data_IF_010602097607
#
_entry.id   IF_010602097607
#
_cell.length_a   1.000
_cell.length_b   1.000
_cell.length_c   1.000
_cell.angle_alpha   90.00
_cell.angle_beta   90.00
_cell.angle_gamma   90.00
#
_symmetry.space_group_name_H-M   'P 1'
#
loop_
_entity.id
_entity.type
_entity.pdbx_description
1 polymer ?
#
# COMPACT_ATOMS: atom_id res chain seq x y z
N UNK A 1 16.65 -27.54 2.23
CA UNK A 1 15.22 -28.04 3.57
C UNK A 1 15.58 -27.05 5.18
N UNK A 2 16.57 -27.50 5.08
CA UNK A 2 17.50 -26.55 6.47
C UNK A 2 16.91 -25.20 6.24
N UNK A 3 17.09 -24.18 5.06
CA UNK A 3 16.98 -22.89 5.14
C UNK A 3 15.54 -22.41 5.44
N UNK A 4 14.31 -22.82 5.35
CA UNK A 4 13.26 -22.55 5.96
C UNK A 4 13.42 -22.62 7.36
N UNK A 5 13.61 -24.32 8.17
CA UNK A 5 14.08 -24.90 9.01
C UNK A 5 14.33 -23.29 10.24
N UNK A 6 15.63 -22.70 10.02
CA UNK A 6 16.03 -21.39 10.36
C UNK A 6 15.26 -20.20 10.44
N UNK A 7 14.79 -20.33 9.06
CA UNK A 7 13.65 -18.88 9.48
C UNK A 7 12.63 -18.86 10.16
N UNK A 8 11.78 -20.34 10.63
CA UNK A 8 10.96 -20.54 11.31
C UNK A 8 11.72 -20.37 13.08
N UNK A 9 12.66 -20.75 13.11
CA UNK A 9 13.68 -20.89 14.36
C UNK A 9 13.50 -19.33 15.28
N UNK A 10 13.88 -18.47 13.92
CA UNK A 10 14.15 -16.92 14.31
C UNK A 10 13.06 -15.99 14.23
N UNK A 11 12.05 -16.55 13.97
CA UNK A 11 10.78 -15.81 13.89
C UNK A 11 9.64 -15.89 15.65
N UNK A 12 10.01 -16.82 16.36
CA UNK A 12 9.43 -17.44 16.88
C UNK A 12 9.76 -17.53 18.29
N UNK A 13 11.33 -16.77 18.40
CA UNK A 13 12.11 -17.19 19.65
C UNK A 13 11.36 -17.12 20.79
N UNK A 14 10.64 -17.29 21.80
CA UNK A 14 9.90 -17.31 22.93
C UNK A 14 10.61 -16.20 23.96
N UNK A 15 10.37 -15.41 23.99
CA UNK A 15 10.33 -14.20 25.17
C UNK A 15 9.60 -13.01 25.42
N UNK A 16 7.61 -13.69 25.14
CA UNK A 16 6.98 -12.67 25.82
C UNK A 16 5.92 -13.14 25.98
N UNK A 17 5.88 -14.31 26.35
CA UNK A 17 4.56 -14.99 26.56
C UNK A 17 4.92 -15.60 28.48
N UNK A 18 4.55 -14.65 29.48
CA UNK A 18 3.84 -14.82 30.48
C UNK A 18 3.74 -13.17 30.81
N UNK A 19 1.98 -13.31 31.12
CA UNK A 19 1.64 -12.75 32.54
C UNK A 19 -0.14 -12.09 31.99
N UNK A 20 -0.39 -12.88 31.27
CA UNK A 20 -2.08 -12.85 31.67
C UNK A 20 -2.69 -13.97 32.07
N UNK A 21 -2.52 -14.77 33.10
CA UNK A 21 -3.30 -15.14 33.67
C UNK A 21 -3.53 -14.95 34.92
N UNK A 22 -4.44 -14.63 35.21
CA UNK A 22 -5.35 -14.40 36.74
C UNK A 22 -6.53 -12.99 36.30
N UNK A 23 -7.62 -13.79 37.15
CA UNK A 23 -8.90 -12.55 37.50
C UNK A 23 -9.77 -12.35 35.84
N UNK A 24 -10.61 -12.41 35.95
CA UNK A 24 -11.79 -13.10 36.76
C UNK A 24 -12.84 -13.77 35.79
N UNK A 25 -13.54 -14.50 36.33
CA UNK A 25 -14.73 -15.28 35.56
C UNK A 25 -15.76 -14.12 36.98
N UNK A 26 -15.94 -12.83 36.23
CA UNK A 26 -17.26 -12.44 37.28
C UNK A 26 -19.05 -13.29 36.59
N UNK A 27 -19.43 -14.36 37.49
CA UNK A 27 -20.39 -14.15 37.49
C UNK A 27 -21.55 -13.11 37.20
N UNK A 28 -22.46 -13.09 36.11
CA UNK A 28 -23.52 -11.90 36.07
C UNK A 28 -24.55 -12.96 36.73
N UNK A 29 -25.02 -12.33 38.27
CA UNK A 29 -26.10 -12.77 38.62
C UNK A 29 -27.29 -12.58 37.74
N UNK A 30 -28.72 -13.07 37.79
CA UNK A 30 -29.45 -12.85 37.23
C UNK A 30 -30.04 -11.87 38.56
N UNK A 31 -29.88 -10.64 38.10
CA UNK A 31 -31.02 -9.29 38.80
C UNK A 31 -32.49 -9.55 38.41
N UNK A 32 -32.89 -10.88 39.02
CA UNK A 32 -34.52 -11.32 38.77
C UNK A 32 -35.28 -10.22 39.92
N UNK A 33 -34.94 -9.01 40.41
CA UNK A 33 -35.67 -8.13 40.73
C UNK A 33 -37.35 -7.92 40.06
N UNK A 34 -37.79 -9.06 40.79
CA UNK A 34 -39.56 -8.63 40.53
C UNK A 34 -40.20 -7.34 40.47
N UNK A 35 -39.81 -6.06 39.25
CA UNK A 35 -40.28 -5.00 39.45
C UNK A 35 -41.74 -4.90 39.90
N UNK A 36 -41.76 -4.45 41.30
CA UNK A 36 -42.85 -4.19 41.99
C UNK A 36 -44.03 -3.41 40.87
N UNK A 37 -45.35 -3.93 40.94
CA UNK A 37 -46.04 -3.07 39.94
C UNK A 37 -46.47 -1.69 40.57
N UNK A 38 -46.73 -1.42 41.62
CA UNK A 38 -46.28 -0.34 42.42
C UNK A 38 -46.18 1.24 41.58
N UNK A 39 -45.46 1.30 40.57
CA UNK A 39 -44.41 2.40 40.38
C UNK A 39 -45.51 3.16 39.16
N UNK A 40 -46.34 2.36 38.02
CA UNK A 40 -47.32 2.48 37.47
C UNK A 40 -48.64 3.20 38.35
N UNK A 41 -49.22 2.86 39.50
CA UNK A 41 -49.93 3.81 40.48
C UNK A 41 -49.11 5.00 41.10
N UNK A 42 -47.77 4.52 40.96
CA UNK A 42 -47.22 6.37 41.52
C UNK A 42 -47.49 7.07 40.41
N UNK A 43 -46.75 6.88 39.10
CA UNK A 43 -46.58 7.89 37.51
C UNK A 43 -47.78 8.45 37.37
N UNK A 44 -49.13 7.74 37.73
CA UNK A 44 -50.32 8.74 37.15
C UNK A 44 -51.07 9.01 38.44
N UNK A 45 -50.59 8.70 39.43
CA UNK A 45 -51.41 10.12 41.01
C UNK A 45 -50.68 10.88 41.31
N UNK A 46 -49.47 10.77 40.40
CA UNK A 46 -48.52 12.53 40.98
C UNK A 46 -48.16 12.96 39.67
N UNK A 47 -49.14 14.07 40.02
CA UNK A 47 -49.47 15.46 39.18
C UNK A 47 -48.48 15.92 38.61
N UNK A 48 -47.60 15.89 37.41
CA UNK A 48 -46.43 16.72 36.68
C UNK A 48 -46.56 16.43 35.67
N UNK A 49 -46.73 17.49 34.60
CA UNK A 49 -46.57 17.08 33.32
C UNK A 49 -44.90 17.26 32.37
N UNK A 50 -44.66 16.28 31.67
CA UNK A 50 -43.51 16.01 30.65
C UNK A 50 -44.18 16.64 29.83
N UNK A 51 -42.78 17.72 29.14
CA UNK A 51 -42.83 18.07 27.73
C UNK A 51 -42.05 17.53 26.67
N UNK A 52 -42.57 17.53 25.63
CA UNK A 52 -42.16 16.83 24.17
C UNK A 52 -40.64 17.10 23.83
N UNK A 53 -40.22 16.27 23.32
CA UNK A 53 -39.21 16.88 22.29
C UNK A 53 -39.25 16.32 21.05
N UNK A 54 -38.54 17.32 20.08
CA UNK A 54 -39.20 16.78 18.26
C UNK A 54 -37.62 16.19 17.71
N UNK A 55 -38.60 15.70 16.87
CA UNK A 55 -37.72 14.35 16.00
C UNK A 55 -37.55 15.21 15.06
N UNK A 56 -36.00 15.22 14.61
CA UNK A 56 -35.65 15.51 13.13
C UNK A 56 -35.10 14.41 11.74
N UNK A 57 -36.14 14.93 10.65
CA UNK A 57 -36.04 13.87 9.67
C UNK A 57 -34.49 14.26 9.04
N UNK A 58 -33.88 13.68 8.26
CA UNK A 58 -32.62 13.77 7.35
C UNK A 58 -32.96 13.39 6.03
N UNK A 59 -33.24 13.80 4.99
CA UNK A 59 -33.72 13.18 3.39
C UNK A 59 -32.15 12.97 2.82
N UNK A 60 -32.80 12.35 1.70
CA UNK A 60 -31.94 11.57 0.84
C UNK A 60 -31.62 12.81 -0.25
N UNK A 61 -29.93 12.48 -1.20
CA UNK A 61 -30.12 12.96 -2.60
C UNK A 61 -29.41 12.40 -2.82
N UNK A 62 -28.92 12.24 -4.27
CA UNK A 62 -28.33 11.72 -5.34
C UNK A 62 -27.68 12.19 -6.03
N UNK A 63 -26.18 12.30 -6.38
CA UNK A 63 -25.50 12.97 -7.23
C UNK A 63 -25.18 11.67 -8.22
N UNK A 64 -25.37 12.26 -9.65
CA UNK A 64 -24.88 11.34 -10.79
C UNK A 64 -24.20 12.80 -11.72
N UNK A 65 -23.08 12.04 -12.63
CA UNK A 65 -22.32 12.73 -13.43
C UNK A 65 -21.25 13.95 -13.63
N UNK A 66 -20.62 14.01 -14.48
CA UNK A 66 -19.89 14.58 -15.08
C UNK A 66 -17.85 14.66 -14.67
N UNK A 67 -17.57 13.62 -15.65
CA UNK A 67 -16.13 14.69 -16.69
C UNK A 67 -15.32 13.49 -17.59
N UNK A 68 -16.47 13.40 -18.73
CA UNK A 68 -15.51 12.49 -19.71
C UNK A 68 -13.98 13.82 -20.12
N UNK A 69 -12.69 13.91 -20.25
CA UNK A 69 -13.03 14.44 -21.73
C UNK A 69 -11.38 13.56 -22.35
N UNK A 70 -10.92 13.22 -24.02
CA UNK A 70 -11.21 14.33 -25.23
C UNK A 70 -9.95 13.21 -25.67
N UNK A 71 -11.29 13.14 -27.39
CA UNK A 71 -9.91 12.80 -28.21
C UNK A 71 -9.28 13.57 -28.79
N UNK A 72 -8.24 13.51 -29.49
CA UNK A 72 -7.90 14.71 -30.69
C UNK A 72 -6.46 13.86 -31.60
N UNK A 73 -6.73 14.53 -32.37
CA UNK A 73 -6.21 13.63 -33.88
C UNK A 73 -5.15 14.61 -34.77
N UNK A 74 -4.10 14.29 -35.25
CA UNK A 74 -2.92 14.50 -35.54
C UNK A 74 -2.51 15.34 -36.36
N UNK A 75 -1.61 14.34 -37.42
CA UNK A 75 -1.04 15.95 -38.53
C UNK A 75 0.74 16.10 -38.17
N UNK A 76 1.47 16.68 -39.01
CA UNK A 76 2.67 15.93 -39.78
C UNK A 76 3.83 16.66 -40.09
N UNK A 77 4.81 15.78 -40.95
CA UNK A 77 5.73 16.45 -41.23
C UNK A 77 6.50 15.49 -42.34
N UNK A 78 6.61 15.97 -43.71
CA UNK A 78 7.31 14.71 -44.70
C UNK A 78 8.86 15.34 -44.68
N UNK A 79 9.42 14.82 -45.66
CA UNK A 79 10.22 15.64 -46.72
C UNK A 79 11.25 14.48 -46.99
N UNK A 80 10.58 13.90 -48.35
CA UNK A 80 12.02 12.91 -49.22
C UNK A 80 12.82 13.75 -49.63
N UNK A 81 14.15 13.65 -49.48
CA UNK A 81 15.35 13.98 -50.69
C UNK A 81 15.36 12.76 -51.51
N UNK A 82 16.17 12.98 -52.66
CA UNK A 82 16.32 12.65 -53.82
C UNK A 82 17.48 11.66 -54.01
N UNK A 83 17.65 10.52 -54.49
CA UNK A 83 18.56 9.87 -55.29
C UNK A 83 19.37 10.91 -55.96
N UNK A 84 20.64 10.92 -55.55
CA UNK A 84 21.67 11.70 -56.63
C UNK A 84 22.58 10.88 -57.40
N UNK A 85 22.41 9.85 -58.68
CA UNK A 85 23.17 9.44 -59.30
C UNK A 85 24.95 9.83 -59.22
N UNK A 86 25.85 9.81 -58.39
CA UNK A 86 27.37 10.10 -59.04
C UNK A 86 27.44 10.08 -59.89
N UNK A 87 27.83 10.75 -60.92
CA UNK A 87 28.38 10.85 -62.17
C UNK A 87 29.74 9.96 -61.89
N UNK A 88 30.32 9.03 -62.79
CA UNK A 88 31.58 8.69 -62.63
C UNK A 88 32.21 9.20 -63.18
N UNK A 89 33.65 9.73 -62.29
CA UNK A 89 34.44 10.90 -62.42
C UNK A 89 35.16 9.71 -63.01
N UNK A 90 35.77 9.56 -64.16
CA UNK A 90 37.09 8.78 -65.13
C UNK A 90 38.29 9.67 -64.17
N UNK A 91 39.12 8.71 -63.77
CA UNK A 91 40.39 9.75 -62.92
C UNK A 91 41.22 8.98 -63.83
N UNK A 92 41.71 9.49 -64.76
CA UNK A 92 42.67 9.49 -65.82
C UNK A 92 43.78 8.49 -65.09
N UNK A 93 43.94 7.46 -65.69
CA UNK A 93 45.21 6.18 -65.24
C UNK A 93 45.89 7.03 -65.57
N UNK A 94 47.27 6.96 -63.83
CA UNK A 94 48.36 7.43 -64.04
C UNK A 94 48.79 6.12 -64.48
N UNK A 95 49.68 6.52 -65.66
CA UNK A 95 50.63 6.01 -66.91
C UNK A 95 51.47 4.94 -65.67
N UNK A 96 51.83 3.63 -65.97
CA UNK A 96 52.90 3.45 -65.33
C UNK A 96 53.98 3.89 -65.42
N UNK A 97 54.83 4.13 -64.32
CA UNK A 97 56.29 5.17 -64.86
C UNK A 97 56.97 3.88 -65.99
N UNK A 98 57.25 3.90 -67.18
CA UNK A 98 58.47 3.46 -67.81
C UNK A 98 59.06 3.14 -66.88
N UNK A 99 59.76 2.12 -66.97
CA UNK A 99 60.97 1.76 -66.37
C UNK A 99 62.49 2.22 -66.13
N UNK A 100 63.20 3.31 -65.81
CA UNK A 100 63.89 4.49 -66.28
C UNK A 100 65.57 2.93 -65.79
N UNK A 101 66.25 3.77 -67.16
CA UNK A 101 67.30 3.00 -67.53
C UNK A 101 68.46 3.08 -66.20
N UNK A 102 68.86 1.71 -66.16
CA UNK A 102 69.91 1.68 -65.26
C UNK A 102 71.48 2.65 -65.33
N UNK A 103 71.66 3.35 -64.52
CA UNK A 103 72.68 4.46 -64.31
C UNK A 103 72.40 5.19 -63.50
N UNK A 104 71.45 5.64 -62.43
CA UNK A 104 71.54 6.72 -61.15
C UNK A 104 72.58 5.78 -59.59
N UNK A 105 73.55 6.47 -59.97
CA UNK A 105 74.78 6.15 -58.74
C UNK A 105 73.33 6.17 -57.82
N UNK A 106 72.76 5.47 -56.80
CA UNK A 106 72.07 4.88 -55.49
C UNK A 106 73.19 5.76 -54.37
N UNK A 107 73.48 6.38 -54.00
CA UNK A 107 73.95 6.66 -52.69
C UNK A 107 74.34 5.47 -51.64
N UNK A 108 75.57 5.65 -51.27
CA UNK A 108 76.21 4.60 -50.14
C UNK A 108 74.97 4.56 -49.02
N UNK A 109 74.62 5.61 -48.68
CA UNK A 109 73.92 6.20 -47.31
C UNK A 109 72.40 5.38 -47.12
N UNK A 110 71.90 5.02 -48.90
CA UNK A 110 70.51 4.82 -49.04
C UNK A 110 71.02 3.12 -49.00
N UNK A 111 71.26 2.60 -49.82
CA UNK A 111 72.11 1.10 -49.50
C UNK A 111 72.32 0.63 -48.72
N UNK A 112 73.08 0.91 -47.40
CA UNK A 112 73.28 1.08 -45.92
C UNK A 112 71.62 1.11 -45.13
N UNK A 113 71.04 2.43 -45.71
CA UNK A 113 69.68 1.85 -44.85
C UNK A 113 68.88 1.38 -45.02
N UNK A 114 69.20 0.79 -46.38
CA UNK A 114 68.06 -0.61 -46.95
C UNK A 114 68.43 -1.80 -46.33
N UNK A 115 69.74 -1.82 -46.42
CA UNK A 115 69.95 -3.25 -45.83
C UNK A 115 70.11 -3.23 -44.11
N UNK A 116 69.85 -2.39 -43.69
CA UNK A 116 69.91 -2.15 -41.84
C UNK A 116 68.38 -2.62 -41.69
N UNK A 117 67.14 -1.76 -43.09
CA UNK A 117 65.92 -2.16 -41.77
C UNK A 117 65.91 -3.32 -42.47
N UNK A 118 66.53 -4.33 -43.82
CA UNK A 118 66.08 -5.25 -44.13
C UNK A 118 66.68 -6.13 -42.96
N UNK A 119 67.66 -5.89 -42.47
CA UNK A 119 68.30 -7.05 -41.26
C UNK A 119 67.11 -6.62 -39.85
N UNK A 120 66.88 -5.22 -39.83
CA UNK A 120 66.30 -5.18 -38.58
C UNK A 120 65.14 -5.93 -38.73
N UNK A 121 64.41 -6.08 -40.19
CA UNK A 121 62.70 -6.64 -40.10
C UNK A 121 63.07 -8.14 -39.88
N UNK A 122 64.26 -8.71 -40.38
CA UNK A 122 64.50 -10.06 -40.15
C UNK A 122 64.98 -10.10 -38.80
N UNK A 123 65.61 -9.67 -38.13
CA UNK A 123 66.11 -9.54 -36.77
C UNK A 123 64.92 -9.71 -35.54
N UNK A 124 64.02 -8.75 -36.00
CA UNK A 124 62.91 -8.45 -34.70
C UNK A 124 61.89 -8.95 -35.01
N UNK A 125 61.65 -10.14 -34.60
CA UNK A 125 60.32 -11.14 -35.12
C UNK A 125 59.42 -10.64 -33.63
N UNK A 126 58.52 -11.25 -33.87
CA UNK A 126 57.15 -10.69 -32.89
C UNK A 126 57.42 -10.80 -31.72
N UNK A 127 58.02 -12.07 -31.15
CA UNK A 127 58.65 -12.34 -29.77
C UNK A 127 60.02 -11.08 -29.29
N UNK A 128 60.59 -10.79 -29.76
CA UNK A 128 61.70 -9.53 -29.53
C UNK A 128 61.13 -8.30 -29.69
N UNK A 129 59.95 -8.33 -30.36
CA UNK A 129 59.50 -6.58 -30.28
C UNK A 129 58.09 -6.40 -29.43
N UNK A 130 57.62 -7.32 -28.71
CA UNK A 130 56.81 -7.95 -27.68
C UNK A 130 57.47 -7.24 -26.37
N UNK A 131 58.95 -7.94 -26.04
CA UNK A 131 59.46 -7.05 -24.90
C UNK A 131 60.35 -5.85 -24.63
N UNK A 132 60.72 -5.14 -26.21
CA UNK A 132 61.52 -4.36 -26.61
C UNK A 132 61.01 -3.20 -27.04
N UNK A 133 59.59 -3.61 -27.13
CA UNK A 133 58.49 -2.46 -27.57
C UNK A 133 58.77 -0.77 -28.21
N UNK A 134 59.14 -0.65 -26.73
CA UNK A 134 59.40 1.27 -26.93
C UNK A 134 60.98 1.24 -27.43
N UNK A 135 62.07 0.49 -27.26
CA UNK A 135 63.39 0.33 -28.07
C UNK A 135 63.24 0.40 -29.34
N UNK A 136 62.23 -0.54 -29.92
CA UNK A 136 61.81 -0.76 -31.31
C UNK A 136 61.18 0.45 -31.96
N UNK A 137 60.26 0.78 -31.48
CA UNK A 137 59.36 1.61 -31.43
C UNK A 137 60.45 3.28 -31.84
N UNK A 138 61.06 3.60 -30.77
CA UNK A 138 62.54 4.56 -30.88
C UNK A 138 63.75 4.36 -32.34
N UNK A 139 63.57 3.12 -32.23
CA UNK A 139 64.14 2.65 -33.66
C UNK A 139 63.60 3.53 -34.88
N UNK A 140 62.62 2.33 -35.06
CA UNK A 140 61.13 3.13 -36.17
C UNK A 140 61.33 4.14 -36.78
N UNK A 141 60.93 4.89 -35.66
CA UNK A 141 61.34 6.51 -35.71
C UNK A 141 62.25 7.53 -36.29
N UNK A 142 63.64 6.53 -35.64
CA UNK A 142 65.02 6.99 -36.01
C UNK A 142 65.26 7.02 -37.47
N UNK A 143 64.35 5.43 -38.42
CA UNK A 143 64.85 4.86 -39.28
C UNK A 143 64.23 5.85 -40.40
N UNK A 144 62.92 6.28 -39.86
CA UNK A 144 61.93 7.01 -41.02
C UNK A 144 62.26 8.49 -40.58
N UNK A 145 63.01 8.82 -40.00
CA UNK A 145 63.88 10.44 -39.75
C UNK A 145 64.70 10.44 -40.93
N UNK A 146 65.61 9.10 -41.06
CA UNK A 146 67.05 9.20 -41.63
C UNK A 146 65.92 9.05 -43.65
N UNK A 147 65.14 7.86 -43.82
CA UNK A 147 64.41 7.89 -45.12
C UNK A 147 64.35 9.22 -45.10
N UNK A 148 63.87 10.04 -44.55
CA UNK A 148 63.06 11.67 -44.56
C UNK A 148 64.15 12.32 -45.44
N UNK A 149 65.67 12.32 -44.65
CA UNK A 149 66.93 12.80 -44.83
C UNK A 149 67.19 13.05 -46.29
N UNK A 150 67.37 11.65 -46.75
CA UNK A 150 67.24 11.46 -48.19
C UNK A 150 67.20 11.92 -49.16
N UNK A 151 67.88 12.51 -49.93
CA UNK A 151 67.74 13.61 -51.22
C UNK A 151 67.73 12.67 -52.25
N UNK A 152 67.89 11.14 -52.46
CA UNK A 152 68.14 10.31 -53.67
C UNK A 152 66.80 10.17 -54.25
N UNK A 153 66.52 10.35 -55.46
CA UNK A 153 65.99 10.54 -56.41
C UNK A 153 65.30 8.92 -56.77
N UNK A 154 65.92 7.53 -56.83
CA UNK A 154 65.73 6.22 -57.02
C UNK A 154 64.53 5.78 -56.46
N UNK A 155 63.31 6.06 -57.55
CA UNK A 155 61.99 5.55 -56.91
C UNK A 155 61.89 4.02 -56.61
N UNK A 156 62.72 3.43 -57.12
CA UNK A 156 62.93 1.66 -56.87
C UNK A 156 63.37 1.65 -55.68
N UNK A 157 64.48 2.01 -55.13
CA UNK A 157 64.97 1.84 -53.70
C UNK A 157 64.07 2.59 -52.93
N UNK A 158 63.39 4.01 -53.18
CA UNK A 158 62.90 4.07 -52.27
C UNK A 158 61.41 3.91 -51.57
N UNK A 159 61.29 3.21 -52.78
CA UNK A 159 59.59 2.73 -52.64
C UNK A 159 60.12 0.78 -51.83
N UNK A 160 61.41 0.28 -51.97
CA UNK A 160 61.27 -0.69 -50.91
C UNK A 160 62.23 -0.43 -49.38
N UNK A 161 62.53 0.79 -49.61
CA UNK A 161 62.89 1.33 -47.89
C UNK A 161 61.00 1.93 -47.70
N UNK A 162 60.47 2.17 -48.06
CA UNK A 162 59.35 2.32 -47.43
C UNK A 162 58.38 1.38 -47.35
N UNK A 163 58.14 0.31 -48.13
CA UNK A 163 57.72 -1.08 -48.01
C UNK A 163 58.34 -2.04 -46.75
N UNK A 164 59.46 -1.84 -46.22
CA UNK A 164 60.16 -2.61 -45.34
C UNK A 164 60.03 -1.65 -44.10
N UNK A 165 59.48 -0.38 -44.16
CA UNK A 165 59.23 0.47 -43.16
C UNK A 165 57.93 0.25 -42.60
N UNK A 166 57.53 0.18 -43.83
CA UNK A 166 55.95 -0.68 -43.43
C UNK A 166 55.41 -1.66 -42.76
N UNK A 167 56.34 -2.62 -43.71
CA UNK A 167 56.19 -4.01 -42.74
C UNK A 167 57.08 -3.90 -41.21
N UNK A 168 57.40 -3.19 -41.01
CA UNK A 168 58.35 -2.54 -39.18
C UNK A 168 57.47 -2.11 -38.94
N UNK A 169 56.54 -1.24 -39.42
CA UNK A 169 55.38 -0.78 -38.65
C UNK A 169 54.71 -1.72 -37.93
N UNK A 170 53.87 -2.29 -39.16
CA UNK A 170 52.70 -3.20 -38.83
C UNK A 170 52.80 -4.48 -37.79
N UNK A 171 54.20 -4.44 -38.26
CA UNK A 171 54.60 -5.51 -36.40
C UNK A 171 54.52 -5.04 -35.45
N UNK A 172 55.03 -3.86 -35.29
CA UNK A 172 55.23 -2.62 -33.96
C UNK A 172 53.30 -2.39 -33.69
N UNK A 173 52.60 -2.13 -34.83
CA UNK A 173 51.17 -2.16 -34.67
C UNK A 173 50.68 -3.23 -33.94
N UNK A 174 50.67 -4.98 -34.45
CA UNK A 174 50.25 -5.83 -34.19
C UNK A 174 50.60 -6.29 -32.48
N UNK A 175 51.88 -5.82 -32.68
CA UNK A 175 52.66 -6.15 -31.13
C UNK A 175 51.77 -4.86 -29.95
N UNK A 176 51.53 -3.28 -29.89
CA UNK A 176 51.24 -2.81 -29.40
C UNK A 176 49.93 -3.43 -29.02
N UNK A 177 49.10 -3.60 -29.85
CA UNK A 177 47.70 -3.97 -29.68
C UNK A 177 47.68 -5.24 -29.17
N UNK A 178 48.71 -6.76 -29.08
CA UNK A 178 48.72 -7.67 -28.42
C UNK A 178 48.66 -6.86 -27.16
N UNK A 179 49.76 -6.67 -26.82
CA UNK A 179 49.83 -5.97 -25.42
C UNK A 179 49.04 -5.15 -24.86
N UNK A 180 48.44 -4.07 -25.44
CA UNK A 180 46.77 -3.58 -24.96
C UNK A 180 45.73 -4.36 -24.51
N UNK A 181 45.34 -5.03 -25.32
CA UNK A 181 44.63 -6.69 -25.23
C UNK A 181 45.05 -6.97 -24.37
N UNK A 182 46.18 -7.74 -23.97
CA UNK A 182 46.52 -8.39 -22.94
C UNK A 182 46.42 -7.71 -21.10
N UNK A 183 47.00 -6.20 -21.36
CA UNK A 183 46.64 -5.87 -19.90
C UNK A 183 44.60 -5.28 -19.87
N UNK A 184 44.61 -4.92 -20.81
CA UNK A 184 42.96 -4.66 -20.70
C UNK A 184 42.45 -6.14 -20.22
N UNK A 185 42.57 -7.23 -20.79
CA UNK A 185 42.29 -8.81 -20.34
C UNK A 185 42.44 -8.94 -18.80
N UNK A 186 44.19 -8.41 -18.42
CA UNK A 186 44.22 -8.78 -17.03
C UNK A 186 43.21 -7.88 -16.00
N UNK A 187 42.84 -6.55 -16.30
CA UNK A 187 42.13 -5.58 -15.50
C UNK A 187 40.96 -6.54 -15.73
N UNK A 188 40.13 -6.78 -16.64
CA UNK A 188 38.92 -7.56 -16.74
C UNK A 188 38.68 -8.68 -15.44
N UNK A 189 40.30 -9.87 -15.86
CA UNK A 189 40.24 -10.82 -14.80
C UNK A 189 40.31 -10.03 -13.20
N UNK A 190 41.00 -9.53 -12.63
CA UNK A 190 41.11 -8.73 -11.97
C UNK A 190 39.96 -8.53 -11.07
N UNK A 191 38.73 -7.85 -12.18
CA UNK A 191 37.65 -7.17 -11.45
C UNK A 191 36.75 -8.42 -11.50
N UNK A 192 36.70 -9.58 -12.14
CA UNK A 192 36.13 -10.57 -12.00
C UNK A 192 36.21 -11.50 -11.00
N UNK A 193 37.62 -11.62 -10.69
CA UNK A 193 38.11 -12.39 -9.59
C UNK A 193 37.64 -11.30 -7.94
N UNK A 194 37.28 -10.00 -7.91
CA UNK A 194 36.65 -9.56 -6.69
C UNK A 194 35.51 -9.05 -6.90
N UNK A 195 34.47 -9.25 -8.35
CA UNK A 195 33.03 -9.62 -8.09
C UNK A 195 32.99 -10.54 -7.60
N UNK A 196 33.83 -12.29 -7.72
CA UNK A 196 33.43 -13.74 -7.08
C UNK A 196 33.72 -13.15 -5.66
N UNK A 197 34.79 -12.56 -5.29
CA UNK A 197 34.91 -12.80 -3.83
C UNK A 197 33.49 -11.77 -2.98
N UNK A 198 33.10 -10.77 -3.71
CA UNK A 198 32.40 -10.25 -3.03
C UNK A 198 31.20 -10.99 -3.49
N UNK A 199 30.29 -11.83 -4.34
CA UNK A 199 29.07 -12.72 -4.34
C UNK A 199 29.70 -13.76 -2.97
N UNK A 200 30.31 -14.49 -2.97
CA UNK A 200 30.79 -15.00 -2.02
C UNK A 200 30.46 -14.42 -0.42
N UNK A 201 31.00 -13.60 -0.18
CA UNK A 201 30.60 -12.58 1.29
C UNK A 201 29.30 -12.07 1.52
N UNK A 202 28.74 -11.15 0.26
CA UNK A 202 27.47 -10.75 0.29
C UNK A 202 26.47 -12.03 0.18
N UNK A 203 26.21 -12.63 1.30
CA UNK A 203 24.98 -13.95 1.28
C UNK A 203 24.01 -12.75 1.48
N UNK A 204 22.97 -13.29 1.24
CA UNK A 204 21.79 -12.93 1.66
C UNK A 204 21.61 -12.34 3.46
N UNK A 205 22.16 -13.33 4.45
CA UNK A 205 22.51 -12.58 5.16
C UNK A 205 23.28 -11.27 5.56
N UNK A 206 24.14 -11.60 5.08
CA UNK A 206 25.47 -10.03 5.50
C UNK A 206 24.25 -9.35 4.44
N UNK A 207 23.94 -9.16 3.55
CA UNK A 207 22.82 -8.24 3.02
C UNK A 207 22.10 -7.65 3.73
N UNK A 208 21.35 -8.62 4.44
CA UNK A 208 20.07 -8.35 5.53
C UNK A 208 20.55 -7.39 6.84
N UNK A 209 21.93 -7.38 6.93
CA UNK A 209 22.36 -6.92 8.29
C UNK A 209 22.93 -5.68 7.94
N UNK A 210 23.89 -5.53 6.61
CA UNK A 210 24.48 -4.24 5.99
C UNK A 210 23.99 -3.61 4.81
N UNK A 211 22.78 -3.52 4.92
CA UNK A 211 22.01 -2.92 3.50
C UNK A 211 23.04 -2.07 3.22
N UNK A 212 23.11 -0.59 3.44
CA UNK A 212 23.81 0.46 2.76
C UNK A 212 24.97 0.10 2.85
N UNK A 213 25.95 -0.12 2.91
CA UNK A 213 27.15 -0.93 3.09
C UNK A 213 27.14 -1.74 1.32
N UNK A 214 26.32 -2.65 1.32
CA UNK A 214 26.37 -3.22 0.04
C UNK A 214 26.03 -2.66 -0.65
N UNK A 215 25.01 -1.37 -0.80
CA UNK A 215 24.19 -0.51 -1.67
C UNK A 215 25.33 0.42 -2.45
N UNK A 216 26.41 0.73 -1.36
CA UNK A 216 27.34 1.64 -1.69
C UNK A 216 28.26 0.54 -2.61
N UNK A 217 28.60 -0.20 -2.00
CA UNK A 217 29.70 -1.41 -2.75
C UNK A 217 29.40 -1.72 -4.34
N UNK A 218 27.96 -1.85 -4.06
CA UNK A 218 27.19 -2.33 -5.69
C UNK A 218 27.24 -1.01 -6.73
N UNK A 219 27.11 0.09 -6.17
CA UNK A 219 27.47 1.40 -7.72
C UNK A 219 28.93 1.47 -7.31
N UNK A 220 29.54 1.49 -6.38
CA UNK A 220 31.03 1.35 -6.82
C UNK A 220 31.74 0.15 -8.00
N UNK A 221 31.29 -0.92 -7.84
CA UNK A 221 31.28 -2.10 -9.07
C UNK A 221 30.38 -1.46 -10.10
N UNK A 222 29.68 -0.61 -10.26
CA UNK A 222 28.90 -0.17 -11.74
C UNK A 222 29.71 1.12 -12.10
N UNK A 223 30.37 1.81 -11.28
CA UNK A 223 31.06 2.59 -12.05
C UNK A 223 32.58 2.37 -12.42
N UNK A 224 33.18 0.87 -12.28
CA UNK A 224 34.15 0.58 -12.07
C UNK A 224 33.64 -0.27 -13.30
N UNK A 225 32.89 -1.00 -13.57
CA UNK A 225 32.26 -1.85 -15.23
C UNK A 225 32.50 -0.36 -15.87
N UNK A 226 32.03 0.37 -15.49
CA UNK A 226 31.47 1.46 -17.06
C UNK A 226 33.02 2.60 -17.30
N UNK A 227 34.03 2.28 -16.08
CA UNK A 227 35.39 2.59 -17.07
C UNK A 227 36.10 1.51 -17.79
N UNK A 228 35.61 0.51 -17.25
CA UNK A 228 36.64 -0.37 -18.21
C UNK A 228 36.79 -0.80 -19.63
N UNK A 229 35.75 0.12 -20.36
CA UNK A 229 35.40 -0.01 -21.78
C UNK A 229 34.74 -1.00 -22.38
N UNK A 230 34.61 -0.62 -24.15
CA UNK A 230 33.90 -1.87 -24.49
C UNK A 230 34.86 -3.39 -24.30
N UNK A 231 36.12 -3.33 -24.26
CA UNK A 231 37.23 -4.27 -24.24
C UNK A 231 36.55 -5.95 -24.53
N UNK A 232 36.80 -6.97 -24.40
CA UNK A 232 36.38 -7.94 -24.32
C UNK A 232 35.09 -8.22 -24.11
N UNK A 233 33.85 -8.70 -25.04
CA UNK A 233 32.67 -8.89 -25.07
C UNK A 233 32.42 -10.02 -24.18
N UNK A 234 33.21 -11.34 -24.20
CA UNK A 234 32.58 -12.51 -23.41
C UNK A 234 33.08 -12.04 -21.95
N UNK A 235 34.28 -10.68 -21.86
CA UNK A 235 34.70 -11.12 -20.04
C UNK A 235 33.55 -10.08 -19.55
N UNK A 236 33.03 -8.78 -20.26
CA UNK A 236 32.32 -7.84 -20.02
C UNK A 236 30.80 -8.69 -19.58
N UNK A 237 30.67 -9.58 -20.95
CA UNK A 237 28.97 -10.37 -19.99
C UNK A 237 29.14 -11.13 -19.11
N UNK A 238 29.96 -12.07 -18.74
CA UNK A 238 30.43 -12.31 -17.04
C UNK A 238 30.34 -11.55 -16.25
N UNK A 239 31.07 -10.03 -16.28
CA UNK A 239 31.02 -9.06 -15.15
C UNK A 239 29.34 -8.38 -15.05
N UNK A 240 29.14 -8.40 -16.41
CA UNK A 240 27.34 -8.18 -16.12
C UNK A 240 26.73 -8.57 -15.62
N UNK A 241 26.59 -10.51 -15.78
CA UNK A 241 25.82 -11.45 -15.00
C UNK A 241 25.62 -11.37 -13.81
N UNK A 242 27.28 -11.37 -13.44
CA UNK A 242 27.73 -11.15 -11.75
C UNK A 242 27.26 -10.18 -11.25
N UNK A 243 27.92 -8.74 -11.90
CA UNK A 243 26.70 -7.61 -11.25
C UNK A 243 24.86 -7.70 -11.26
N UNK A 244 24.33 -7.92 -12.15
CA UNK A 244 22.83 -8.51 -12.07
C UNK A 244 22.74 -9.34 -10.85
N UNK A 245 23.81 -10.64 -10.75
CA UNK A 245 23.56 -11.43 -9.90
C UNK A 245 23.53 -10.99 -8.14
N UNK A 246 23.87 -9.75 -8.16
CA UNK A 246 24.65 -9.19 -6.93
C UNK A 246 23.11 -8.38 -6.51
N UNK A 247 22.70 -7.35 -7.85
CA UNK A 247 21.17 -7.19 -7.73
C UNK A 247 20.04 -7.37 -7.26
N UNK A 248 19.71 -9.06 -8.02
CA UNK A 248 18.88 -9.55 -7.75
C UNK A 248 18.94 -10.23 -6.18
N UNK A 249 20.22 -10.03 -5.62
CA UNK A 249 20.46 -10.52 -3.90
C UNK A 249 20.09 -9.39 -3.09
N UNK A 250 20.46 -8.17 -3.34
CA UNK A 250 19.75 -7.15 -2.61
C UNK A 250 18.51 -6.85 -3.09
N UNK A 251 17.93 -6.51 -3.88
CA UNK A 251 16.03 -6.54 -4.32
C UNK A 251 15.59 -7.55 -3.70
N UNK A 252 16.01 -8.98 -3.92
CA UNK A 252 15.42 -10.02 -3.05
C UNK A 252 15.53 -9.92 -1.25
N UNK A 253 16.08 -9.29 -0.69
CA UNK A 253 16.55 -9.17 0.88
C UNK A 253 15.99 -7.56 0.68
N UNK A 254 15.96 -6.69 0.11
CA UNK A 254 14.71 -5.88 0.02
C UNK A 254 13.36 -6.11 0.42
N UNK A 255 12.81 -6.51 -0.91
CA UNK A 255 11.22 -7.40 -1.40
C UNK A 255 10.77 -8.00 0.47
N UNK A 256 11.83 -9.06 0.83
CA UNK A 256 11.87 -10.22 2.19
C UNK A 256 11.34 -9.12 3.34
N UNK A 257 12.29 -8.25 3.32
CA UNK A 257 12.27 -7.01 4.23
C UNK A 257 10.80 -6.57 4.66
N UNK A 258 10.71 -5.87 3.30
CA UNK A 258 9.14 -5.26 3.25
C UNK A 258 7.58 -6.20 3.32
N UNK A 259 7.75 -7.25 3.09
CA UNK A 259 6.84 -8.22 3.32
C UNK A 259 7.17 -8.53 4.32
N UNK A 260 7.94 -8.72 5.21
CA UNK A 260 7.86 -8.86 6.75
C UNK A 260 7.31 -7.88 7.53
N UNK A 261 7.66 -6.54 7.22
CA UNK A 261 6.80 -5.58 7.78
C UNK A 261 5.36 -5.43 7.49
N UNK A 262 4.93 -5.76 6.52
CA UNK A 262 3.38 -6.21 6.31
C UNK A 262 2.97 -7.01 6.53
N UNK A 263 3.11 -8.20 6.97
CA UNK A 263 2.79 -9.53 8.02
C UNK A 263 3.09 -9.15 9.19
N UNK A 264 4.17 -8.38 10.08
CA UNK A 264 4.10 -7.98 11.27
C UNK A 264 2.64 -6.72 11.42
N UNK A 265 2.31 -5.69 10.05
CA UNK A 265 1.42 -4.91 10.75
C UNK A 265 0.03 -5.36 10.86
N UNK A 266 -0.49 -6.34 9.59
CA UNK A 266 -1.61 -7.27 9.70
C UNK A 266 -2.16 -8.41 11.08
N UNK A 267 -0.63 -8.51 11.50
CA UNK A 267 -0.68 -9.48 12.52
C UNK A 267 -1.32 -8.56 13.80
N UNK A 268 -0.56 -7.28 14.19
CA UNK A 268 -0.68 -6.13 14.95
C UNK A 268 -1.96 -6.01 15.36
N UNK A 269 -2.46 -5.47 13.79
CA UNK A 269 -3.82 -4.73 13.67
C UNK A 269 -4.88 -5.76 14.08
N UNK A 270 -4.58 -7.57 13.67
CA UNK A 270 -5.69 -8.50 13.64
C UNK A 270 -6.00 -8.60 15.61
N UNK A 271 -4.80 -8.75 16.01
CA UNK A 271 -4.49 -8.57 17.60
C UNK A 271 -5.47 -7.34 17.98
N UNK A 272 -5.43 -6.30 17.80
CA UNK A 272 -6.10 -5.09 17.86
C UNK A 272 -7.31 -4.90 17.96
N UNK A 273 -7.73 -5.84 16.90
CA UNK A 273 -9.17 -6.22 16.74
C UNK A 273 -9.65 -6.68 17.50
N UNK A 274 -9.19 -7.91 18.43
CA UNK A 274 -9.50 -8.97 18.96
C UNK A 274 -9.45 -8.48 20.35
N UNK A 275 -8.90 -7.65 20.79
CA UNK A 275 -8.59 -7.13 22.15
C UNK A 275 -9.49 -6.08 22.38
N UNK A 276 -10.00 -4.74 21.04
CA UNK A 276 -10.71 -3.65 21.38
C UNK A 276 -12.44 -4.43 20.79
N UNK A 277 -12.45 -5.71 20.93
CA UNK A 277 -13.86 -6.39 20.12
C UNK A 277 -14.69 -5.84 21.73
N UNK A 278 -14.01 -6.06 23.18
CA UNK A 278 -14.63 -5.63 24.12
C UNK A 278 -15.20 -4.21 24.78
N UNK A 279 -14.73 -3.25 23.82
CA UNK A 279 -14.98 -1.84 23.52
C UNK A 279 -16.39 -1.43 22.71
N UNK A 280 -16.50 -2.21 22.33
CA UNK A 280 -17.95 -1.79 21.33
C UNK A 280 -17.97 -1.22 20.34
N UNK A 281 -16.79 -0.84 19.91
CA UNK A 281 -16.86 0.33 18.66
C UNK A 281 -16.71 -1.04 17.52
N UNK A 282 -17.93 -1.35 17.08
CA UNK A 282 -17.82 -1.99 15.85
C UNK A 282 -17.76 -1.30 14.40
N UNK A 283 -17.80 -0.32 14.34
CA UNK A 283 -17.38 0.34 12.93
C UNK A 283 -15.59 0.58 12.64
N UNK A 284 -15.55 1.18 13.50
CA UNK A 284 -14.22 1.01 14.04
C UNK A 284 -13.47 0.05 13.24
N UNK A 285 -13.69 -1.28 14.11
CA UNK A 285 -13.26 -2.67 14.20
C UNK A 285 -13.34 -3.01 13.04
N UNK A 286 -14.69 -3.22 12.03
CA UNK A 286 -14.95 -3.52 10.68
C UNK A 286 -13.84 -2.83 9.41
N UNK A 287 -13.70 -1.11 9.82
CA UNK A 287 -12.84 -0.59 8.89
C UNK A 287 -11.26 -1.08 9.23
N UNK A 288 -10.86 -1.51 10.24
CA UNK A 288 -9.31 -1.87 10.08
C UNK A 288 -9.75 -3.60 10.24
N UNK A 289 -10.32 -3.83 10.18
CA UNK A 289 -10.37 -5.77 9.64
C UNK A 289 -10.82 -5.49 8.57
N UNK A 290 -11.28 -4.77 7.42
CA UNK A 290 -11.16 -4.53 5.79
C UNK A 290 -9.88 -4.14 5.51
N UNK A 291 -9.32 -3.26 6.40
CA UNK A 291 -7.73 -2.89 6.01
C UNK A 291 -6.54 -4.28 6.25
N UNK A 292 -6.61 -4.99 7.20
CA UNK A 292 -6.09 -5.88 7.53
C UNK A 292 -6.37 -7.24 5.87
N UNK A 293 -7.43 -7.94 5.34
CA UNK A 293 -7.78 -7.82 4.49
C UNK A 293 -7.00 -7.64 2.76
N UNK A 294 -7.37 -6.25 2.61
CA UNK A 294 -6.87 -6.02 1.53
C UNK A 294 -5.12 -6.05 2.05
N UNK A 295 -4.71 -5.47 2.85
CA UNK A 295 -3.30 -6.11 3.14
C UNK A 295 -2.28 -7.41 2.38
N UNK A 296 -3.19 -8.44 3.31
CA UNK A 296 -3.53 -9.56 2.98
C UNK A 296 -3.49 -9.96 1.10
N UNK A 297 -4.56 -9.72 0.70
CA UNK A 297 -4.72 -10.11 -0.55
C UNK A 297 -3.27 -9.20 -1.35
N UNK A 298 -3.29 -8.02 -1.27
CA UNK A 298 -1.74 -7.31 -1.94
C UNK A 298 -0.49 -8.81 -1.73
N UNK A 299 -0.19 -9.08 -0.28
CA UNK A 299 0.96 -9.91 -0.29
C UNK A 299 0.82 -11.31 -0.61
N UNK A 300 -0.93 -11.84 -0.48
CA UNK A 300 -0.97 -13.44 -0.45
C UNK A 300 0.07 -14.03 -1.40
N UNK A 301 0.36 -13.33 -2.40
CA UNK A 301 0.96 -14.49 -3.59
C UNK A 301 2.38 -14.65 -3.17
N UNK A 302 3.11 -13.59 -2.34
CA UNK A 302 4.57 -13.56 -2.20
C UNK A 302 4.72 -14.06 -0.67
N UNK A 303 4.34 -14.16 0.26
CA UNK A 303 4.62 -15.19 1.28
C UNK A 303 4.10 -16.78 1.36
N UNK A 304 5.40 -16.97 2.30
CA UNK A 304 5.46 -18.48 2.04
C UNK A 304 4.05 -18.92 2.68
N UNK A 305 3.62 -20.59 2.20
CA UNK A 305 2.16 -21.19 2.99
C UNK A 305 1.72 -21.20 4.43
N UNK A 306 2.66 -21.39 5.00
CA UNK A 306 2.72 -21.55 6.39
C UNK A 306 2.36 -20.07 7.28
N UNK A 307 3.01 -18.93 6.52
CA UNK A 307 2.65 -17.07 7.15
C UNK A 307 1.28 -17.09 6.76
N UNK A 308 1.21 -17.49 5.39
CA UNK A 308 -0.38 -16.90 5.03
C UNK A 308 -1.69 -17.42 5.47
N UNK A 309 -1.65 -19.04 6.11
CA UNK A 309 -2.19 -20.04 6.87
C UNK A 309 -2.07 -19.32 8.27
N UNK A 310 -1.63 -19.03 8.76
CA UNK A 310 -1.09 -18.50 10.08
C UNK A 310 -2.07 -16.98 10.25
N UNK A 311 -2.31 -16.04 8.98
CA UNK A 311 -3.03 -14.66 8.75
C UNK A 311 -4.29 -15.23 8.73
N UNK A 312 -4.56 -16.45 7.90
CA UNK A 312 -5.93 -16.56 7.50
C UNK A 312 -6.53 -16.90 8.90
N UNK A 313 -5.78 -17.50 9.46
CA UNK A 313 -6.55 -18.45 10.79
C UNK A 313 -7.17 -16.71 11.66
N UNK A 314 -5.63 -15.81 11.82
CA UNK A 314 -6.34 -14.87 12.32
C UNK A 314 -6.97 -14.10 11.89
N UNK A 315 -7.23 -13.94 10.49
CA UNK A 315 -8.34 -12.85 10.08
C UNK A 315 -9.89 -13.94 9.97
N UNK A 316 -10.07 -14.88 10.50
CA UNK A 316 -11.07 -15.80 10.41
C UNK A 316 -11.73 -14.92 11.95
N UNK A 317 -10.71 -15.86 12.99
CA UNK A 317 -10.62 -15.77 14.35
C UNK A 317 -11.76 -13.72 14.09
N UNK A 318 -10.82 -13.03 13.50
CA UNK A 318 -11.61 -11.51 13.90
C UNK A 318 -13.07 -11.08 13.34
N UNK A 319 -12.80 -12.05 12.06
CA UNK A 319 -14.40 -12.07 11.52
C UNK A 319 -15.46 -12.84 12.10
N UNK A 320 -15.27 -13.90 12.73
CA UNK A 320 -15.76 -14.56 14.08
C UNK A 320 -16.49 -13.66 14.69
N UNK A 321 -15.77 -13.05 15.59
CA UNK A 321 -15.62 -12.38 16.05
C UNK A 321 -16.82 -10.67 16.42
N UNK A 322 -16.42 -10.28 15.17
CA UNK A 322 -16.99 -9.12 14.34
C UNK A 322 -18.26 -9.59 14.03
N UNK A 323 -18.37 -10.40 13.93
CA UNK A 323 -20.26 -11.03 13.57
C UNK A 323 -20.78 -11.48 14.69
N UNK A 324 -20.21 -11.77 15.73
CA UNK A 324 -21.06 -12.15 17.38
C UNK A 324 -21.42 -11.07 17.76
N UNK A 325 -20.06 -9.67 17.89
CA UNK A 325 -20.44 -8.40 18.23
C UNK A 325 -22.18 -7.82 17.45
N UNK A 326 -21.73 -8.11 15.97
CA UNK A 326 -23.24 -7.69 15.21
C UNK A 326 -24.65 -7.97 15.62
N UNK A 327 -24.12 -9.51 15.63
CA UNK A 327 -25.46 -9.85 16.08
C UNK A 327 -25.88 -9.87 17.67
N UNK A 328 -24.65 -9.10 18.53
CA UNK A 328 -25.41 -8.93 19.82
C UNK A 328 -25.87 -7.40 19.93
N UNK A 329 -25.06 -6.42 19.06
CA UNK A 329 -26.25 -5.20 18.97
C UNK A 329 -27.42 -4.97 18.17
N UNK A 330 -27.38 -5.47 17.27
CA UNK A 330 -29.12 -5.94 16.91
C UNK A 330 -30.16 -6.68 17.85
N UNK A 331 -29.24 -7.78 18.33
CA UNK A 331 -30.24 -8.15 19.66
C UNK A 331 -30.32 -6.90 20.82
N UNK A 332 -29.20 -6.63 20.98
CA UNK A 332 -29.73 -5.36 22.15
C UNK A 332 -30.83 -4.61 21.41
N UNK A 333 -30.79 -4.00 20.56
CA UNK A 333 -32.02 -2.93 19.51
C UNK A 333 -33.12 -3.45 19.86
N UNK A 334 -33.07 -4.64 19.16
CA UNK A 334 -34.52 -5.19 19.00
C UNK A 334 -35.00 -5.46 20.86
N UNK A 335 -34.34 -5.65 21.63
CA UNK A 335 -34.88 -6.01 23.31
C UNK A 335 -35.19 -4.39 23.68
N UNK A 336 -34.36 -3.47 23.64
CA UNK A 336 -34.86 -2.13 23.96
C UNK A 336 -36.19 -1.82 23.21
N UNK A 337 -36.30 -2.44 21.94
CA UNK A 337 -37.57 -1.29 21.24
C UNK A 337 -38.65 -2.77 22.05
N UNK A 338 -38.54 -3.81 22.17
CA UNK A 338 -39.31 -4.68 23.00
C UNK A 338 -40.19 -3.81 24.67
N UNK A 339 -38.78 -3.44 24.98
CA UNK A 339 -39.24 -2.98 26.08
C UNK A 339 -39.56 -1.93 26.11
N UNK A 340 -39.48 -1.11 25.69
CA UNK A 340 -39.92 -0.03 24.79
C UNK A 340 -41.66 -0.08 24.93
N UNK A 341 -41.70 -0.65 23.76
CA UNK A 341 -43.22 -0.99 23.39
C UNK A 341 -44.34 -1.46 24.47
N UNK A 342 -43.37 -2.74 25.74
CA UNK A 342 -43.97 -3.11 26.77
C UNK A 342 -44.22 -1.89 27.48
N UNK A 343 -43.20 -1.22 28.12
CA UNK A 343 -43.77 -0.18 28.56
C UNK A 343 -44.75 1.02 28.01
N UNK A 344 -44.77 1.23 27.15
CA UNK A 344 -46.01 2.21 26.79
C UNK A 344 -47.45 1.27 26.70
N UNK A 345 -47.25 -0.16 26.24
CA UNK A 345 -48.44 -0.89 26.38
C UNK A 345 -49.24 -1.23 27.86
N UNK A 346 -48.20 -1.31 29.11
CA UNK A 346 -47.98 -0.81 30.47
C UNK A 346 -49.05 0.26 30.74
N UNK A 347 -48.72 1.33 30.51
CA UNK A 347 -48.74 2.95 30.48
C UNK A 347 -50.57 2.66 29.80
N UNK A 348 -51.00 2.72 28.62
CA UNK A 348 -52.32 2.80 28.12
C UNK A 348 -53.31 1.75 29.11
N UNK A 349 -53.12 0.22 29.22
CA UNK A 349 -53.63 -0.04 30.11
C UNK A 349 -53.61 0.47 32.08
N UNK A 350 -52.73 0.71 32.09
CA UNK A 350 -53.15 1.54 33.28
C UNK A 350 -53.90 2.98 33.63
N UNK A 351 -53.42 3.45 32.47
CA UNK A 351 -54.92 4.67 32.38
C UNK A 351 -56.17 4.12 31.69
N UNK A 352 -56.38 2.63 30.86
CA UNK A 352 -57.68 2.36 30.99
C UNK A 352 -58.33 2.31 31.98
N UNK A 353 -57.28 1.43 33.04
CA UNK A 353 -57.87 1.01 34.22
C UNK A 353 -58.50 1.83 34.84
N UNK A 354 -57.67 3.25 35.08
CA UNK A 354 -58.10 4.35 35.71
C UNK A 354 -59.06 5.23 35.28
N UNK A 355 -59.22 5.10 33.97
CA UNK A 355 -60.40 5.57 33.07
C UNK A 355 -61.55 4.89 33.92
N UNK A 356 -62.00 3.60 33.90
CA UNK A 356 -63.02 3.04 34.36
C UNK A 356 -63.10 3.03 35.63
N UNK A 357 -62.05 3.13 36.86
CA UNK A 357 -62.62 3.64 38.19
C UNK A 357 -63.09 5.18 37.89
N UNK A 358 -62.82 6.07 37.61
CA UNK A 358 -63.39 7.54 37.23
C UNK A 358 -64.47 7.34 36.96
N UNK A 359 -65.12 6.60 35.43
CA UNK A 359 -66.35 6.19 35.23
C UNK A 359 -67.11 5.67 35.92
N UNK A 360 -67.05 4.52 36.95
CA UNK A 360 -67.78 4.33 37.77
C UNK A 360 -67.84 5.40 39.01
N UNK A 361 -66.48 6.06 39.76
CA UNK A 361 -67.43 7.26 40.65
C UNK A 361 -68.24 8.22 39.94
N UNK A 362 -67.69 8.89 38.68
CA UNK A 362 -68.67 9.85 38.50
C UNK A 362 -70.82 8.78 38.22
N UNK A 363 -70.68 7.45 37.95
CA UNK A 363 -71.89 7.14 37.81
C UNK A 363 -72.11 7.22 39.30
N UNK A 364 -71.36 6.47 40.16
CA UNK A 364 -71.84 6.61 41.84
C UNK A 364 -72.18 7.88 42.80
N UNK A 365 -71.49 8.70 41.82
CA UNK A 365 -71.48 10.18 42.33
C UNK A 365 -73.32 10.32 41.87
N UNK A 366 -73.37 9.55 40.45
CA UNK A 366 -75.15 10.65 40.11
C UNK A 366 -76.32 9.87 40.83
N UNK A 367 -76.08 8.40 41.39
CA UNK A 367 -76.64 7.73 42.33
C UNK A 367 -76.89 8.29 43.57
N UNK A 368 -76.04 9.11 44.16
CA UNK A 368 -76.06 9.64 45.18
C UNK A 368 -76.92 11.04 45.24
N UNK A 369 -76.25 11.65 44.27
CA UNK A 369 -77.02 12.52 43.47
C UNK A 369 -78.72 12.61 43.77
N UNK A 370 -79.05 11.72 42.86
CA UNK A 370 -80.41 11.28 42.80
C UNK A 370 -81.04 11.41 44.39
N UNK A 371 -80.58 10.80 45.11
CA UNK A 371 -81.16 10.62 46.18
C UNK A 371 -80.61 11.22 47.81
N UNK A 372 -79.69 12.58 46.98
CA UNK A 372 -79.49 13.80 48.22
C UNK A 372 -80.79 14.93 48.72
N UNK A 373 -80.18 15.55 49.37
CA UNK A 373 -81.23 16.17 50.23
C UNK A 373 -80.60 17.77 50.28
N UNK A 374 -81.02 18.81 49.84
CA UNK A 374 -80.93 20.18 49.76
C UNK A 374 -79.38 20.97 50.78
N UNK A 375 -79.80 20.23 51.89
CA UNK A 375 -78.77 19.95 52.74
C UNK A 375 -77.53 19.92 52.72
N UNK A 376 -77.20 18.93 52.07
CA UNK A 376 -76.31 17.67 51.77
C UNK A 376 -75.20 18.74 50.55
N UNK A 377 -76.43 19.62 50.07
CA UNK A 377 -75.48 20.86 48.41
C UNK A 377 -74.17 21.12 48.96
N UNK A 378 -73.61 21.30 49.70
CA UNK A 378 -71.84 21.65 49.76
C UNK A 378 -70.88 20.86 49.91
N UNK A 379 -71.90 19.93 50.46
CA UNK A 379 -70.57 18.58 50.56
C UNK A 379 -70.23 17.74 49.28
N UNK A 380 -71.68 17.57 48.34
CA UNK A 380 -71.62 16.89 47.12
C UNK A 380 -71.05 17.73 45.97
N UNK A 381 -71.26 19.47 46.43
CA UNK A 381 -70.85 19.83 45.24
C UNK A 381 -68.87 19.87 45.60
N UNK A 382 -68.40 20.22 46.33
CA UNK A 382 -67.49 19.72 46.77
C UNK A 382 -66.70 18.15 46.10
N UNK A 383 -67.01 17.41 46.36
CA UNK A 383 -67.32 15.65 45.55
C UNK A 383 -67.12 16.32 43.94
N UNK A 384 -67.91 17.05 43.31
CA UNK A 384 -68.37 17.10 41.69
C UNK A 384 -67.13 17.82 41.50
N UNK A 385 -66.78 19.03 41.65
CA UNK A 385 -65.42 19.98 41.74
C UNK A 385 -64.20 18.47 41.58
N UNK A 386 -64.25 18.01 42.53
CA UNK A 386 -62.96 16.92 42.73
C UNK A 386 -63.06 15.94 40.97
N UNK A 387 -64.23 15.80 40.65
CA UNK A 387 -64.08 14.71 39.60
C UNK A 387 -64.16 15.68 38.16
N UNK A 388 -64.50 16.53 38.40
CA UNK A 388 -64.44 17.41 37.41
C UNK A 388 -63.05 18.08 36.90
N UNK A 389 -62.15 17.87 38.07
CA UNK A 389 -60.59 18.33 37.86
C UNK A 389 -59.81 17.46 37.40
N UNK A 390 -60.65 16.12 37.95
CA UNK A 390 -59.94 14.47 37.88
C UNK A 390 -59.91 14.45 36.08
N UNK A 391 -61.65 14.94 35.87
CA UNK A 391 -61.33 14.95 34.54
C UNK A 391 -60.95 15.76 33.30
N UNK A 392 -60.67 17.18 33.54
CA UNK A 392 -59.72 17.64 33.05
C UNK A 392 -58.15 17.23 33.12
N UNK A 393 -57.88 16.67 33.88
CA UNK A 393 -56.72 16.13 34.23
C UNK A 393 -56.50 15.04 33.20
N UNK A 394 -57.69 13.89 32.73
CA UNK A 394 -57.60 13.05 32.37
C UNK A 394 -57.61 14.00 30.68
N UNK A 395 -58.47 14.52 30.49
CA UNK A 395 -58.99 15.10 29.32
C UNK A 395 -57.40 15.57 28.43
N UNK A 396 -56.43 16.17 29.03
CA UNK A 396 -55.04 16.36 28.65
C UNK A 396 -53.92 15.39 28.13
N UNK A 397 -53.93 13.71 28.71
CA UNK A 397 -53.62 12.78 28.47
C UNK A 397 -54.10 12.60 26.87
N UNK A 398 -54.90 12.66 25.89
CA UNK A 398 -54.63 12.00 24.71
C UNK A 398 -54.78 10.96 24.50
N UNK A 399 -54.91 9.61 25.69
CA UNK A 399 -55.42 8.25 25.12
C UNK A 399 -56.72 7.88 25.56
N UNK A 400 -57.64 8.35 26.05
CA UNK A 400 -58.99 8.43 26.02
C UNK A 400 -59.58 8.59 25.23
N UNK A 401 -60.50 7.55 24.14
CA UNK A 401 -61.47 8.06 22.99
C UNK A 401 -62.29 9.19 23.11
N UNK A 402 -62.29 9.89 22.03
CA UNK A 402 -63.68 11.16 22.28
C UNK A 402 -65.09 10.70 23.01
N UNK A 403 -64.99 9.83 22.12
CA UNK A 403 -66.46 9.51 22.33
C UNK A 403 -66.84 9.31 24.42
N UNK A 404 -65.65 8.29 24.62
CA UNK A 404 -65.80 8.00 25.98
C UNK A 404 -65.31 9.65 26.87
N UNK A 405 -64.82 10.47 26.48
CA UNK A 405 -64.79 11.95 27.07
C UNK A 405 -66.22 12.34 26.77
N UNK A 406 -66.83 12.38 25.94
CA UNK A 406 -68.29 13.29 25.65
C UNK A 406 -69.34 12.34 26.41
N UNK A 407 -68.84 10.94 26.70
CA UNK A 407 -69.52 10.56 27.90
C UNK A 407 -69.55 10.69 29.43
N UNK A 408 -68.49 10.89 29.68
CA UNK A 408 -68.36 11.26 30.85
C UNK A 408 -68.92 12.85 31.15
N UNK A 409 -68.35 13.85 30.46
CA UNK A 409 -68.70 15.00 29.86
C UNK A 409 -70.32 14.83 29.98
N UNK A 410 -71.18 14.41 29.55
CA UNK A 410 -72.90 14.29 29.58
C UNK A 410 -73.29 14.03 31.38
N UNK A 411 -72.43 12.69 31.63
CA UNK A 411 -72.79 12.35 32.62
C UNK A 411 -72.28 13.53 34.25
N UNK A 412 -71.07 13.97 34.04
CA UNK A 412 -70.75 15.41 34.76
C UNK A 412 -72.16 16.50 34.42
N UNK A 413 -72.29 16.94 33.30
CA UNK A 413 -73.54 17.62 32.99
C UNK A 413 -74.48 17.60 34.02
N UNK A 414 -75.15 16.82 33.63
CA UNK A 414 -75.91 15.98 34.37
C UNK A 414 -75.96 16.08 35.83
N UNK A 415 -74.89 15.78 36.80
CA UNK A 415 -74.85 15.82 37.86
C UNK A 415 -75.01 17.47 38.47
N UNK A 416 -74.25 17.96 37.32
CA UNK A 416 -74.17 19.49 37.93
C UNK A 416 -75.54 20.23 38.22
N UNK A 417 -76.71 19.94 36.85
CA UNK A 417 -77.84 20.62 36.73
C UNK A 417 -79.21 19.65 38.03
N UNK A 418 -78.62 18.55 38.74
CA UNK A 418 -79.07 18.40 40.02
C UNK A 418 -78.63 19.03 40.93
N UNK A 419 -77.09 19.22 41.34
CA UNK A 419 -76.60 19.71 42.06
C UNK A 419 -77.34 21.62 42.24
N UNK A 420 -77.64 21.91 40.75
CA UNK A 420 -78.27 23.48 40.82
C UNK A 420 -80.16 23.68 41.28
N UNK A 421 -80.31 22.41 41.19
CA UNK A 421 -81.62 21.94 41.75
C UNK A 421 -81.84 21.83 43.08
N UNK A 422 -80.81 21.19 43.69
CA UNK A 422 -80.71 21.11 45.24
C UNK A 422 -80.12 22.38 45.59
N UNK A 423 -79.52 23.28 44.78
CA UNK A 423 -78.97 24.79 45.77
C UNK A 423 -79.94 25.59 45.55
N UNK A 424 -81.52 25.33 44.79
CA UNK A 424 -82.12 26.26 44.58
C UNK A 424 -83.39 25.65 45.90
N UNK A 425 -83.67 24.40 45.95
CA UNK A 425 -84.48 23.95 47.09
C UNK A 425 -84.11 24.19 48.26
N UNK A 426 -82.43 24.52 48.61
CA UNK A 426 -81.84 24.67 49.97
C UNK A 426 -82.66 26.50 50.18
#
# INVERSE_FOLDING_TARGET
MEDIKEYIKNVLDEEELIEIKGEAFGRLAPDSEIRDKSWVYKKYFTLEPLEATPKEEISEKKEEDLLKPFEEVPIPLEVSIPEVEVPKREFPLLEKPKPPKHGEEISPRTKELLKEIEEINRLYDTTYIFYNLDKVKSKYLQLLNERNKLLDKNPYVIERIDKSLTELKDKIDKVSHKKESQKIRGEYEVFLDKLDRILREYTKKYIAANSEEVRRKYLELLDEKDRMGPGFPQLKEVAEKRIQELRDRIDMVGRSKDLKKEVLAIMKLSNEIIEKAKKEDLEGLMSNYKTCVNRYESISKDIPKPVSDKIKNKLFECNRILKSLKERKVARKEMIQRETARTSQYEVQGLKIYWNTYMKEVQEFNKLLSRAKSHQYFELYNKFNKLRDTYSNLVKREVIPQTELQKARIELSKSFDVLETLKNEM
#
